data_IF_206878847606
#
_entry.id   IF_206878847606
#
_cell.length_a   1.000
_cell.length_b   1.000
_cell.length_c   1.000
_cell.angle_alpha   90.00
_cell.angle_beta   90.00
_cell.angle_gamma   90.00
#
_symmetry.space_group_name_H-M   'P 1'
#
loop_
_entity.id
_entity.type
_entity.pdbx_description
1 polymer ?
#
# COMPACT_ATOMS: atom_id res chain seq x y z
N UNK A 1 -27.03 -31.65 -20.23
CA UNK A 1 -25.75 -30.61 -19.62
C UNK A 1 -25.23 -29.86 -20.58
N UNK A 2 -25.04 -30.31 -21.64
CA UNK A 2 -24.24 -29.01 -22.63
C UNK A 2 -25.36 -27.91 -22.84
N UNK A 3 -26.32 -27.93 -22.49
CA UNK A 3 -27.22 -26.60 -22.71
C UNK A 3 -27.00 -25.31 -21.75
N UNK A 4 -26.56 -25.96 -20.41
CA UNK A 4 -25.89 -25.63 -19.18
C UNK A 4 -24.36 -24.48 -19.37
N UNK A 5 -23.80 -25.09 -20.44
CA UNK A 5 -22.27 -24.16 -20.77
C UNK A 5 -22.51 -23.62 -21.53
N UNK A 6 -23.69 -23.39 -22.53
CA UNK A 6 -23.64 -22.71 -23.37
C UNK A 6 -24.67 -20.96 -23.09
N UNK A 7 -25.16 -21.43 -21.51
CA UNK A 7 -26.17 -20.52 -21.01
C UNK A 7 -24.81 -19.50 -20.04
N UNK A 8 -24.10 -19.75 -19.43
CA UNK A 8 -22.48 -19.65 -18.48
C UNK A 8 -22.03 -18.19 -19.62
N UNK A 9 -21.96 -19.13 -20.62
CA UNK A 9 -21.03 -17.92 -21.43
C UNK A 9 -21.56 -16.95 -21.72
N UNK A 10 -22.82 -16.82 -22.44
CA UNK A 10 -23.66 -15.85 -22.55
C UNK A 10 -23.41 -14.87 -21.25
N UNK A 11 -24.34 -15.27 -19.92
CA UNK A 11 -23.20 -14.46 -18.75
C UNK A 11 -22.72 -14.06 -17.97
N UNK A 12 -21.35 -14.67 -19.10
CA UNK A 12 -19.83 -13.93 -18.73
C UNK A 12 -19.76 -12.89 -19.69
N UNK A 13 -20.17 -13.00 -21.00
CA UNK A 13 -20.39 -11.72 -21.78
C UNK A 13 -20.76 -10.66 -21.35
N UNK A 14 -22.05 -10.79 -20.87
CA UNK A 14 -22.95 -10.08 -20.20
C UNK A 14 -22.61 -9.26 -18.77
N UNK A 15 -21.72 -10.06 -18.25
CA UNK A 15 -21.12 -9.36 -17.31
C UNK A 15 -19.67 -8.57 -17.15
N UNK A 16 -18.73 -9.21 -18.45
CA UNK A 16 -17.98 -8.77 -18.81
C UNK A 16 -17.85 -6.85 -19.77
N UNK A 17 -19.40 -6.71 -20.16
CA UNK A 17 -19.82 -5.66 -20.68
C UNK A 17 -19.59 -4.60 -19.83
N UNK A 18 -20.40 -5.31 -18.27
CA UNK A 18 -20.92 -4.18 -17.10
C UNK A 18 -19.23 -3.69 -16.50
N UNK A 19 -18.46 -4.64 -16.18
CA UNK A 19 -17.02 -4.83 -16.21
C UNK A 19 -16.13 -3.41 -16.70
N UNK A 20 -16.51 -3.84 -17.86
CA UNK A 20 -16.09 -2.71 -19.01
C UNK A 20 -16.65 -0.77 -17.99
N UNK A 21 -17.90 -1.00 -18.31
CA UNK A 21 -18.64 0.43 -17.49
C UNK A 21 -18.21 0.72 -16.85
N UNK A 22 -17.77 -0.39 -15.81
CA UNK A 22 -17.26 0.04 -14.49
C UNK A 22 -16.22 0.93 -14.34
N UNK A 23 -15.17 0.39 -15.07
CA UNK A 23 -13.74 0.20 -15.36
C UNK A 23 -14.05 1.92 -16.24
N UNK A 24 -14.60 2.47 -16.95
CA UNK A 24 -15.09 3.95 -18.12
C UNK A 24 -15.31 4.77 -16.65
N UNK A 25 -16.21 4.62 -15.62
CA UNK A 25 -16.65 4.93 -14.76
C UNK A 25 -15.16 5.80 -14.19
N UNK A 26 -14.49 4.02 -13.08
CA UNK A 26 -13.24 4.75 -12.51
C UNK A 26 -12.36 5.49 -13.23
N UNK A 27 -12.17 5.49 -14.45
CA UNK A 27 -11.21 6.28 -15.32
C UNK A 27 -12.11 7.49 -15.66
N UNK A 28 -13.31 7.79 -14.92
CA UNK A 28 -13.34 9.24 -15.32
C UNK A 28 -13.20 9.57 -13.92
N UNK A 29 -13.57 8.82 -12.80
CA UNK A 29 -13.65 9.81 -11.21
C UNK A 29 -11.57 9.65 -10.78
N UNK A 30 -11.03 8.65 -11.64
CA UNK A 30 -9.65 9.15 -11.74
C UNK A 30 -9.19 10.55 -12.33
N UNK A 31 -9.55 10.53 -13.36
CA UNK A 31 -9.38 12.05 -14.05
C UNK A 31 -9.57 13.42 -13.91
N UNK A 32 -10.82 13.01 -12.37
CA UNK A 32 -11.50 14.19 -11.90
C UNK A 32 -10.36 14.59 -10.68
N UNK A 33 -9.82 13.10 -9.94
CA UNK A 33 -9.64 13.25 -8.78
C UNK A 33 -8.08 13.11 -9.08
N UNK A 34 -6.78 13.23 -9.71
CA UNK A 34 -5.81 12.90 -10.93
C UNK A 34 -4.82 13.48 -9.66
N UNK A 35 -5.18 15.26 -9.87
CA UNK A 35 -4.56 16.08 -9.05
C UNK A 35 -4.45 15.93 -8.09
N UNK A 36 -5.04 16.24 -7.01
CA UNK A 36 -4.61 16.07 -5.95
C UNK A 36 -4.25 14.89 -5.62
N UNK A 37 -4.67 13.67 -5.88
CA UNK A 37 -3.90 12.57 -5.80
C UNK A 37 -2.65 12.45 -5.87
N UNK A 38 -1.72 12.70 -7.33
CA UNK A 38 -0.64 12.81 -7.59
C UNK A 38 -0.33 13.67 -6.83
N UNK A 39 -0.63 15.37 -6.54
CA UNK A 39 0.27 15.99 -5.59
C UNK A 39 0.41 15.96 -4.55
N UNK A 40 -0.42 14.68 -3.99
CA UNK A 40 -0.98 14.09 -2.25
C UNK A 40 0.05 13.25 -2.55
N UNK A 41 0.65 12.21 -3.70
CA UNK A 41 1.93 11.04 -3.67
C UNK A 41 2.71 11.59 -3.52
N UNK A 42 3.08 12.40 -4.35
CA UNK A 42 4.45 13.24 -4.88
C UNK A 42 4.68 13.96 -3.68
N UNK A 43 3.75 15.04 -2.92
CA UNK A 43 4.42 15.39 -1.46
C UNK A 43 4.45 14.16 -0.52
N UNK A 44 3.85 12.84 -0.18
CA UNK A 44 4.27 12.19 0.79
C UNK A 44 5.97 11.35 0.07
N UNK A 45 6.03 11.34 -1.06
CA UNK A 45 7.35 10.42 -1.69
C UNK A 45 8.37 11.69 -1.92
N UNK A 46 8.07 13.23 -1.77
CA UNK A 46 9.19 13.86 -1.72
C UNK A 46 9.42 13.81 -0.22
N UNK A 47 8.54 14.20 0.88
CA UNK A 47 8.63 13.79 2.36
C UNK A 47 9.39 12.93 2.41
N UNK A 48 9.09 12.08 2.26
CA UNK A 48 9.84 10.33 2.76
C UNK A 48 11.29 10.63 1.81
N UNK A 49 11.73 10.79 0.93
CA UNK A 49 12.75 11.04 0.78
C UNK A 49 13.74 11.75 0.99
N UNK A 50 13.41 12.97 1.79
CA UNK A 50 13.73 13.75 2.58
C UNK A 50 14.13 13.48 4.23
N UNK A 51 12.94 13.13 4.56
CA UNK A 51 12.99 12.73 6.14
C UNK A 51 14.53 11.24 6.04
N UNK A 52 13.95 10.13 5.04
CA UNK A 52 15.25 9.17 4.77
C UNK A 52 16.65 9.76 4.66
N UNK A 53 16.73 10.92 4.35
CA UNK A 53 18.07 11.35 4.19
C UNK A 53 18.54 12.18 5.06
N UNK A 54 17.71 12.64 6.31
CA UNK A 54 17.83 14.07 7.34
C UNK A 54 18.22 12.56 8.20
N UNK A 55 17.46 11.56 7.83
CA UNK A 55 18.29 10.50 8.93
C UNK A 55 19.18 10.19 9.29
N UNK A 56 20.11 9.69 7.82
CA UNK A 56 21.15 9.37 7.39
C UNK A 56 22.39 10.45 7.71
N UNK A 57 22.10 12.01 7.65
CA UNK A 57 22.94 12.29 7.45
C UNK A 57 22.84 12.83 9.05
N UNK A 58 21.99 12.77 9.79
CA UNK A 58 21.84 12.61 11.46
C UNK A 58 22.94 12.24 11.72
N UNK A 59 22.86 10.93 11.56
CA UNK A 59 23.99 9.97 12.20
C UNK A 59 25.21 9.83 11.59
N UNK A 60 25.44 10.61 10.71
CA UNK A 60 26.87 11.17 10.30
C UNK A 60 27.56 12.17 10.88
N UNK A 61 26.15 12.85 11.02
CA UNK A 61 26.86 14.15 11.63
C UNK A 61 27.15 13.61 13.35
N UNK A 62 26.24 12.98 14.05
CA UNK A 62 26.90 12.41 15.47
C UNK A 62 28.29 11.73 15.27
N UNK A 63 28.36 10.68 14.00
CA UNK A 63 29.83 10.18 14.15
C UNK A 63 31.21 11.42 14.16
N UNK A 64 30.76 12.50 12.99
CA UNK A 64 32.10 13.13 12.60
C UNK A 64 31.58 13.97 14.24
N UNK A 65 31.09 14.57 14.73
CA UNK A 65 30.80 15.21 15.97
C UNK A 65 31.75 14.54 16.70
N UNK A 66 32.06 13.48 17.09
CA UNK A 66 32.69 12.64 18.39
C UNK A 66 34.17 12.11 17.37
N UNK A 67 34.12 11.99 16.10
CA UNK A 67 35.53 11.58 15.60
C UNK A 67 37.09 11.41 16.04
N UNK A 68 37.25 12.84 16.91
CA UNK A 68 38.35 12.86 16.71
C UNK A 68 38.63 12.88 18.71
N UNK A 69 36.84 12.19 19.39
CA UNK A 69 37.10 12.19 20.91
C UNK A 69 37.39 10.18 20.99
N UNK A 70 37.25 10.10 22.02
CA UNK A 70 37.89 8.63 22.53
C UNK A 70 36.59 7.67 22.76
N UNK A 71 35.34 8.68 22.27
CA UNK A 71 34.02 7.83 22.68
C UNK A 71 33.25 7.48 21.25
N UNK A 72 33.94 7.73 20.04
CA UNK A 72 34.00 7.29 18.88
C UNK A 72 33.26 6.51 18.28
N UNK A 73 33.40 5.20 19.28
CA UNK A 73 32.58 3.80 19.44
C UNK A 73 31.61 3.63 19.78
N UNK A 74 31.45 4.78 20.85
CA UNK A 74 30.35 4.64 21.61
C UNK A 74 29.44 5.42 21.09
N UNK A 75 29.70 6.24 19.99
CA UNK A 75 28.49 7.17 19.22
C UNK A 75 28.20 6.59 17.86
N UNK A 76 28.76 5.46 17.50
CA UNK A 76 29.11 4.82 16.21
C UNK A 76 27.78 3.43 16.78
N UNK A 77 27.91 2.99 17.93
CA UNK A 77 26.89 2.11 18.75
C UNK A 77 25.84 2.40 18.62
N UNK A 78 25.75 3.81 19.37
CA UNK A 78 24.24 4.67 19.56
C UNK A 78 23.72 4.95 18.12
N UNK A 79 23.80 5.30 17.19
CA UNK A 79 23.59 5.13 15.84
C UNK A 79 23.04 4.10 15.25
N UNK A 80 24.15 3.06 15.20
CA UNK A 80 23.60 1.74 15.46
C UNK A 80 21.70 1.33 15.56
N UNK A 81 22.03 1.40 17.24
CA UNK A 81 20.87 1.35 18.47
C UNK A 81 19.43 2.04 17.60
N UNK A 82 19.88 3.28 17.57
CA UNK A 82 19.14 4.41 16.96
C UNK A 82 18.49 3.76 15.93
N UNK A 83 19.21 3.65 14.83
CA UNK A 83 18.25 3.32 13.56
C UNK A 83 18.02 1.47 13.64
N UNK A 84 18.46 0.93 14.11
CA UNK A 84 17.69 -0.52 14.40
C UNK A 84 16.63 -0.29 15.05
N UNK A 85 16.58 0.65 16.39
CA UNK A 85 15.12 1.00 17.08
C UNK A 85 14.35 1.71 16.11
N UNK A 86 14.72 2.36 15.26
CA UNK A 86 13.71 2.92 14.28
C UNK A 86 12.59 2.00 13.03
N UNK A 87 14.48 1.23 12.65
CA UNK A 87 13.50 -0.07 11.84
C UNK A 87 12.90 -1.11 12.53
N UNK A 88 12.88 -1.56 13.43
CA UNK A 88 12.15 -2.20 14.55
C UNK A 88 10.67 -1.87 14.99
N UNK A 89 10.69 -0.55 15.00
CA UNK A 89 9.42 0.11 15.32
C UNK A 89 8.98 0.30 13.76
N UNK A 90 9.23 0.45 13.15
CA UNK A 90 9.01 0.36 11.55
C UNK A 90 8.20 -0.31 11.23
N UNK A 91 9.15 -1.72 11.72
CA UNK A 91 9.00 -2.98 10.96
C UNK A 91 8.01 -3.50 12.19
N UNK A 92 7.38 -3.33 13.07
CA UNK A 92 6.48 -4.01 14.06
C UNK A 92 4.95 -3.31 13.66
N UNK A 93 5.22 -1.97 13.37
CA UNK A 93 4.09 -1.40 12.51
C UNK A 93 3.61 -1.51 11.21
N UNK A 94 4.35 -2.18 10.07
CA UNK A 94 4.08 -2.93 9.33
C UNK A 94 3.78 -4.00 9.78
N UNK A 95 4.34 -5.01 10.46
CA UNK A 95 3.83 -6.37 10.58
C UNK A 95 2.39 -6.04 11.37
N UNK A 96 2.11 -4.89 12.38
CA UNK A 96 0.36 -4.90 12.61
C UNK A 96 -0.60 -4.43 11.98
N UNK A 97 0.15 -3.84 10.35
CA UNK A 97 -0.64 -3.26 9.79
C UNK A 97 -1.18 -3.84 8.69
N UNK A 98 -0.43 -5.19 8.39
CA UNK A 98 -0.49 -6.23 7.45
C UNK A 98 -0.83 -7.54 7.96
N UNK A 99 -1.61 -7.65 9.78
CA UNK A 99 -2.17 -8.33 10.11
C UNK A 99 -3.29 -7.84 10.38
N UNK A 100 -4.04 -6.56 10.10
CA UNK A 100 -5.24 -5.85 10.28
C UNK A 100 -5.73 -5.86 8.85
N UNK A 101 -6.64 -6.29 8.45
CA UNK A 101 -7.55 -6.76 7.20
C UNK A 101 -7.18 -6.38 6.12
N UNK A 102 -6.27 -7.14 4.94
CA UNK A 102 -6.78 -7.59 3.82
C UNK A 102 -7.39 -6.71 3.12
N UNK A 103 -7.60 -5.78 2.57
CA UNK A 103 -8.67 -5.06 1.68
C UNK A 103 -9.28 -5.83 1.02
N UNK A 104 -8.22 -6.92 0.40
CA UNK A 104 -8.43 -8.32 -0.78
C UNK A 104 -9.67 -8.83 -0.10
N UNK A 105 -9.52 -9.53 1.68
CA UNK A 105 -10.48 -9.77 2.37
C UNK A 105 -12.12 -9.58 2.13
N UNK A 106 -12.03 -8.08 2.62
CA UNK A 106 -13.58 -7.16 2.73
C UNK A 106 -13.95 -7.26 0.87
N UNK A 107 -13.17 -6.78 0.02
CA UNK A 107 -13.74 -6.80 -1.71
C UNK A 107 -13.93 -8.43 -1.49
N UNK A 108 -13.31 -9.62 -1.36
CA UNK A 108 -13.81 -10.54 -2.07
C UNK A 108 -15.08 -11.23 -1.00
N UNK A 109 -15.60 -10.80 0.29
CA UNK A 109 -16.37 -11.46 0.88
C UNK A 109 -17.53 -10.15 0.15
N UNK A 110 -17.79 -9.07 -0.13
CA UNK A 110 -18.42 -8.06 -1.11
C UNK A 110 -18.67 -9.17 -2.10
N UNK A 111 -17.62 -8.98 -3.26
CA UNK A 111 -18.00 -9.94 -4.07
C UNK A 111 -18.37 -11.30 -4.00
N UNK A 112 -17.94 -12.00 -3.33
CA UNK A 112 -18.73 -13.20 -2.85
C UNK A 112 -20.35 -13.01 -2.36
N UNK A 113 -20.67 -12.04 -1.58
CA UNK A 113 -22.06 -11.51 -1.65
C UNK A 113 -22.96 -11.53 -2.64
N UNK A 114 -22.31 -10.46 -3.23
CA UNK A 114 -22.61 -10.46 -5.00
C UNK A 114 -23.09 -11.44 -5.82
N UNK A 115 -22.04 -12.17 -5.51
CA UNK A 115 -22.17 -13.45 -5.83
C UNK A 115 -23.79 -14.56 -6.01
N UNK A 116 -23.59 -14.46 -5.00
CA UNK A 116 -24.56 -15.31 -3.83
C UNK A 116 -26.40 -14.46 -4.47
N UNK A 117 -26.11 -13.47 -3.76
CA UNK A 117 -27.69 -12.77 -4.46
C UNK A 117 -27.73 -13.09 -5.62
N UNK A 118 -26.94 -12.62 -7.06
CA UNK A 118 -27.22 -13.27 -8.06
C UNK A 118 -27.73 -14.08 -8.55
N UNK A 119 -26.99 -15.34 -7.46
CA UNK A 119 -27.37 -16.90 -8.05
C UNK A 119 -28.74 -17.42 -7.28
N UNK A 120 -29.25 -16.60 -6.08
CA UNK A 120 -30.69 -16.92 -5.58
C UNK A 120 -31.20 -16.13 -6.68
N UNK A 121 -31.05 -15.09 -7.03
CA UNK A 121 -32.10 -14.38 -8.39
C UNK A 121 -32.28 -15.49 -9.74
N UNK A 122 -31.63 -16.52 -9.76
CA UNK A 122 -31.96 -16.81 -10.82
C UNK A 122 -32.26 -18.57 -10.81
#
# INVERSE_FOLDING_TARGET
MISALHKSRQLYLITLDRVSDYFDLLRVELKIHEHNIALRIAGFAVAGLFSLLAIVFLGLAIIVSFWDSPFRALAAWFVVLLYGGIAGVCLNLALKHFRSQPIANTLRTEFRRDLDVIKESV
#
